data_IF_663838574210
#
_entry.id   IF_663838574210
#
_cell.length_a   1.000
_cell.length_b   1.000
_cell.length_c   1.000
_cell.angle_alpha   90.00
_cell.angle_beta   90.00
_cell.angle_gamma   90.00
#
_symmetry.space_group_name_H-M   'P 1'
#
loop_
_entity.id
_entity.type
_entity.pdbx_description
1 polymer ?
#
# COMPACT_ATOMS: atom_id res chain seq x y z
N UNK A 1 6.09 3.21 15.88
CA UNK A 1 6.35 2.83 16.83
C UNK A 1 4.85 2.43 17.56
N UNK A 2 4.23 2.21 16.88
CA UNK A 2 2.59 1.47 17.38
C UNK A 2 3.26 -0.60 17.77
N UNK A 3 4.34 -0.85 17.74
CA UNK A 3 4.50 -2.04 17.77
C UNK A 3 5.01 -2.64 19.44
N UNK A 4 5.27 -1.19 20.58
CA UNK A 4 5.37 -1.64 21.45
C UNK A 4 4.67 -0.68 22.34
N UNK A 5 3.69 -1.71 23.69
CA UNK A 5 3.18 -1.34 24.84
C UNK A 5 4.42 -1.06 26.19
N UNK A 6 3.56 0.38 27.03
CA UNK A 6 3.76 -0.03 28.09
C UNK A 6 3.38 -1.02 28.86
N UNK A 7 4.02 -1.71 29.47
CA UNK A 7 4.08 -2.37 30.80
C UNK A 7 4.98 -1.40 32.01
N UNK A 8 3.90 -1.79 33.03
CA UNK A 8 4.09 -1.03 34.61
C UNK A 8 4.56 -2.46 35.79
N UNK A 9 5.89 -2.95 35.86
CA UNK A 9 5.34 -3.73 37.05
C UNK A 9 4.42 -3.41 38.56
N UNK A 10 4.01 -4.49 38.58
CA UNK A 10 3.04 -4.50 39.68
C UNK A 10 3.43 -4.15 40.43
N UNK A 11 4.84 -4.85 41.39
CA UNK A 11 5.31 -4.32 42.22
C UNK A 11 6.31 -3.31 42.73
N UNK A 12 7.13 -3.09 41.15
CA UNK A 12 7.98 -2.31 41.40
C UNK A 12 7.72 -0.97 41.23
N UNK A 13 6.38 -0.58 40.08
CA UNK A 13 6.23 0.37 39.58
C UNK A 13 7.45 0.72 38.35
N UNK A 14 8.06 0.18 38.03
CA UNK A 14 9.06 0.14 36.91
C UNK A 14 8.35 0.34 35.28
N UNK A 15 8.59 1.41 34.56
CA UNK A 15 7.83 1.29 33.47
C UNK A 15 9.34 1.00 32.78
N UNK A 16 8.81 -0.54 31.60
CA UNK A 16 9.08 -1.30 30.26
C UNK A 16 8.45 -0.88 29.25
N UNK A 17 9.13 -0.75 27.57
CA UNK A 17 8.44 -0.72 26.66
C UNK A 17 9.05 -1.99 26.22
N UNK A 18 7.56 -2.91 26.22
CA UNK A 18 7.39 -4.45 25.28
C UNK A 18 7.05 -4.18 24.13
N UNK A 19 7.68 -5.10 23.36
CA UNK A 19 7.26 -4.77 22.11
C UNK A 19 6.50 -6.09 21.45
N UNK A 20 5.18 -5.97 21.49
CA UNK A 20 3.84 -7.01 21.26
C UNK A 20 3.75 -7.28 19.99
N UNK A 21 4.24 -6.98 18.67
CA UNK A 21 4.10 -7.36 17.16
C UNK A 21 5.89 -8.43 16.63
N UNK A 22 5.72 -9.37 16.47
CA UNK A 22 7.09 -10.58 16.22
C UNK A 22 7.30 -9.75 14.82
N UNK A 23 8.45 -10.11 14.99
CA UNK A 23 9.61 -9.75 13.58
C UNK A 23 9.59 -11.21 12.78
N UNK A 24 10.22 -10.86 11.62
CA UNK A 24 10.60 -11.79 10.43
C UNK A 24 11.59 -12.86 11.37
N UNK A 25 11.24 -14.13 11.74
CA UNK A 25 12.73 -14.89 12.33
C UNK A 25 12.02 -15.20 13.94
N UNK A 26 10.85 -14.36 14.64
CA UNK A 26 10.04 -14.94 16.02
C UNK A 26 9.38 -15.98 15.54
N UNK A 27 9.42 -17.48 16.34
CA UNK A 27 8.72 -18.75 16.12
C UNK A 27 7.04 -18.31 16.16
N UNK A 28 6.64 -17.18 16.73
CA UNK A 28 5.48 -17.06 16.96
C UNK A 28 5.14 -16.05 15.16
N UNK A 29 5.87 -15.82 14.60
CA UNK A 29 5.79 -14.52 13.61
C UNK A 29 4.67 -15.49 12.61
N UNK A 30 4.58 -16.34 12.06
CA UNK A 30 4.16 -17.01 11.23
C UNK A 30 2.39 -16.83 11.40
N UNK A 31 1.94 -17.58 13.02
CA UNK A 31 0.54 -17.26 13.47
C UNK A 31 0.03 -15.96 13.28
N UNK A 32 1.16 -14.62 14.12
CA UNK A 32 0.70 -13.68 14.07
C UNK A 32 0.21 -13.06 12.75
N UNK A 33 0.56 -13.40 11.79
CA UNK A 33 0.62 -12.85 10.06
C UNK A 33 -0.83 -13.55 9.65
N UNK A 34 -1.71 -14.49 10.32
CA UNK A 34 -2.71 -15.26 9.99
C UNK A 34 -3.69 -14.40 10.58
N UNK A 35 -3.48 -13.60 11.77
CA UNK A 35 -4.29 -12.19 12.47
C UNK A 35 -4.63 -11.37 11.63
N UNK A 36 -5.99 -11.08 11.79
CA UNK A 36 -6.20 -9.53 11.08
C UNK A 36 -6.70 -8.82 12.22
N UNK A 37 -5.52 -7.68 12.09
CA UNK A 37 -6.08 -6.71 13.17
C UNK A 37 -6.63 -5.74 12.49
N UNK A 38 -7.65 -5.29 12.71
CA UNK A 38 -8.84 -4.35 12.70
C UNK A 38 -8.45 -3.54 13.51
N UNK A 39 -7.66 -2.76 13.05
CA UNK A 39 -7.32 -1.27 14.15
C UNK A 39 -7.82 -0.16 14.29
N UNK A 40 -8.81 0.21 15.08
CA UNK A 40 -10.07 1.59 14.77
C UNK A 40 -8.68 2.71 14.00
N UNK A 41 -7.69 2.56 14.20
CA UNK A 41 -6.42 3.59 13.89
C UNK A 41 -6.71 3.87 12.59
N UNK A 42 -7.07 2.77 11.61
CA UNK A 42 -7.38 2.81 10.26
C UNK A 42 -8.80 3.87 9.89
N UNK A 43 -9.83 3.70 10.91
CA UNK A 43 -10.49 5.30 10.98
C UNK A 43 -10.44 6.77 10.69
N UNK A 44 -9.46 6.96 11.30
CA UNK A 44 -8.30 8.43 10.83
C UNK A 44 -7.60 8.19 9.53
N UNK A 45 -7.17 7.38 9.13
CA UNK A 45 -6.46 7.45 8.06
C UNK A 45 -7.91 7.26 6.56
N UNK A 46 -8.62 6.27 7.31
CA UNK A 46 -9.90 6.18 5.99
C UNK A 46 -10.02 7.25 5.82
N UNK A 47 -10.83 8.21 6.77
CA UNK A 47 -11.44 9.66 6.95
C UNK A 47 -10.55 10.45 6.14
N UNK A 48 -8.75 10.91 6.44
CA UNK A 48 -7.97 11.23 6.10
C UNK A 48 -7.59 11.37 4.50
N UNK A 49 -7.97 9.97 4.19
CA UNK A 49 -7.40 9.59 2.22
C UNK A 49 -9.07 9.84 2.19
N UNK A 50 -9.51 9.81 2.22
CA UNK A 50 -11.55 9.99 1.55
C UNK A 50 -11.50 11.44 1.50
N UNK A 51 -11.03 12.65 2.89
CA UNK A 51 -11.35 13.76 2.50
C UNK A 51 -10.23 14.44 1.67
N UNK A 52 -8.61 13.68 1.35
CA UNK A 52 -8.34 14.20 0.48
C UNK A 52 -8.62 13.68 -0.73
N UNK A 53 -9.07 12.88 -1.10
CA UNK A 53 -9.85 12.25 -2.46
C UNK A 53 -10.80 13.42 -2.97
N UNK A 54 -11.72 13.36 -2.23
CA UNK A 54 -12.94 14.52 -2.60
C UNK A 54 -12.11 15.91 -2.82
N UNK A 55 -11.11 16.58 -1.86
CA UNK A 55 -10.49 17.68 -1.88
C UNK A 55 -10.20 17.75 -3.42
N UNK A 56 -9.26 16.82 -3.67
CA UNK A 56 -8.65 16.42 -4.80
C UNK A 56 -9.48 16.02 -5.94
N UNK A 57 -10.96 16.06 -5.95
CA UNK A 57 -11.33 14.84 -6.69
C UNK A 57 -11.29 15.32 -8.35
N UNK A 58 -11.38 16.68 -8.70
CA UNK A 58 -11.51 16.92 -10.33
C UNK A 58 -10.14 17.07 -10.71
N UNK A 59 -8.97 16.87 -9.77
CA UNK A 59 -7.52 17.25 -9.80
C UNK A 59 -7.29 15.74 -10.78
N UNK A 60 -7.30 14.73 -9.45
CA UNK A 60 -7.18 13.13 -9.96
C UNK A 60 -8.00 12.72 -11.04
N UNK A 61 -9.24 13.15 -11.59
CA UNK A 61 -9.85 12.96 -12.04
C UNK A 61 -9.61 13.35 -13.69
N UNK A 62 -9.40 14.62 -13.57
CA UNK A 62 -8.06 15.21 -14.91
C UNK A 62 -6.67 14.46 -14.94
N UNK A 63 -5.98 14.03 -14.13
CA UNK A 63 -4.76 13.79 -14.35
C UNK A 63 -5.62 11.71 -14.86
N UNK A 64 -6.30 11.11 -13.85
CA UNK A 64 -6.66 9.66 -14.86
C UNK A 64 -7.26 9.63 -16.16
N UNK A 65 -8.02 10.71 -16.43
CA UNK A 65 -8.42 10.95 -17.67
C UNK A 65 -7.30 11.16 -18.71
N UNK A 66 -6.67 12.14 -18.83
CA UNK A 66 -5.15 12.43 -19.11
C UNK A 66 -4.51 11.28 -19.41
N UNK A 67 -4.01 10.56 -18.34
CA UNK A 67 -3.38 8.95 -18.42
C UNK A 67 -4.40 8.07 -19.17
N UNK A 68 -5.39 7.78 -19.43
CA UNK A 68 -6.50 6.81 -19.52
C UNK A 68 -6.52 6.99 -21.05
N UNK A 69 -6.16 7.78 -22.08
CA UNK A 69 -5.20 7.78 -22.97
C UNK A 69 -4.14 7.62 -23.57
N UNK A 70 -2.90 7.50 -22.37
CA UNK A 70 -1.80 7.42 -22.18
C UNK A 70 -1.46 5.94 -21.73
N UNK A 71 -2.05 5.40 -20.98
CA UNK A 71 -2.53 4.16 -20.65
C UNK A 71 -3.28 3.02 -21.16
N UNK A 72 -4.01 3.43 -22.12
CA UNK A 72 -4.94 2.61 -22.75
C UNK A 72 -3.54 2.52 -24.28
N UNK A 73 -3.04 3.66 -24.47
CA UNK A 73 -2.28 3.25 -25.64
C UNK A 73 -0.96 2.46 -25.20
N UNK A 74 -0.35 3.07 -23.83
CA UNK A 74 0.90 1.96 -23.24
C UNK A 74 0.60 0.55 -23.08
N UNK A 75 -0.68 -0.29 -22.75
CA UNK A 75 -1.63 -1.03 -22.46
C UNK A 75 -1.45 -1.77 -23.76
N UNK A 76 -2.14 -1.23 -24.65
CA UNK A 76 -2.24 -1.52 -25.95
C UNK A 76 -0.96 -2.33 -26.51
N UNK A 77 0.07 -0.86 -26.55
CA UNK A 77 1.28 -1.13 -26.95
C UNK A 77 2.20 -1.92 -26.42
N UNK A 78 2.63 -1.86 -25.27
CA UNK A 78 3.63 -2.73 -24.18
C UNK A 78 3.07 -4.56 -24.19
N UNK A 79 1.58 -4.49 -23.95
CA UNK A 79 1.07 -5.77 -24.05
C UNK A 79 0.45 -6.27 -24.61
N UNK A 80 0.78 -6.23 -26.26
CA UNK A 80 -0.10 -6.89 -27.19
C UNK A 80 1.36 -7.31 -28.09
N UNK A 81 2.68 -6.88 -27.31
CA UNK A 81 3.56 -7.29 -28.06
C UNK A 81 3.78 -7.24 -30.05
N UNK A 82 2.62 -6.36 -30.17
CA UNK A 82 2.85 -5.72 -31.58
C UNK A 82 3.48 -5.04 -32.65
N UNK A 83 4.07 -4.33 -31.24
CA UNK A 83 4.98 -3.46 -31.74
C UNK A 83 6.69 -3.62 -31.71
N UNK A 84 6.89 -4.63 -30.98
CA UNK A 84 7.81 -5.42 -31.05
C UNK A 84 8.55 -5.82 -32.50
N UNK A 85 9.38 -5.29 -32.55
CA UNK A 85 10.31 -5.54 -34.49
C UNK A 85 9.41 -5.53 -35.28
N UNK A 86 8.51 -4.70 -36.47
CA UNK A 86 8.65 -4.90 -37.91
C UNK A 86 10.14 -4.14 -38.02
N UNK A 87 11.09 -5.08 -37.65
CA UNK A 87 12.17 -4.80 -38.15
C UNK A 87 12.05 -6.28 -39.81
N UNK A 88 12.38 -5.46 -40.70
CA UNK A 88 12.27 -5.79 -41.88
C UNK A 88 11.19 -6.44 -42.73
N UNK A 89 10.34 -5.12 -43.12
CA UNK A 89 9.33 -5.07 -44.45
C UNK A 89 10.13 -4.33 -45.42
N UNK A 90 10.78 -4.95 -46.23
CA UNK A 90 11.10 -4.61 -47.53
C UNK A 90 10.08 -4.59 -48.19
N UNK A 91 9.58 -3.83 -48.22
CA UNK A 91 8.48 -3.58 -49.56
C UNK A 91 9.30 -3.47 -50.72
N UNK A 92 9.32 -4.59 -52.17
CA UNK A 92 10.12 -4.64 -52.79
C UNK A 92 9.73 -3.21 -53.90
#
# INVERSE_FOLDING_TARGET
>A
MNDYKLEEDPVTKERTFKRFAPRKGDKIYQEFKKLYFYSDAYRPLKFACETIIEEYEDEISSLIAQETHYLADKLCSEKSDLCETSANHTEL
#
